data_IF_356572345042
#
_entry.id   IF_356572345042
#
_cell.length_a   1.000
_cell.length_b   1.000
_cell.length_c   1.000
_cell.angle_alpha   90.00
_cell.angle_beta   90.00
_cell.angle_gamma   90.00
#
_symmetry.space_group_name_H-M   'P 1'
#
loop_
_entity.id
_entity.type
_entity.pdbx_description
1 polymer ?
#
# COMPACT_ATOMS: atom_id res chain seq x y z
N UNK A 1 60.78 46.19 -95.59
CA UNK A 1 61.94 47.43 -95.34
C UNK A 1 62.02 46.96 -93.96
N UNK A 2 62.91 47.44 -93.11
CA UNK A 2 63.36 46.89 -91.96
C UNK A 2 63.26 48.26 -91.57
N UNK A 3 62.42 49.09 -90.64
CA UNK A 3 62.58 50.82 -90.43
C UNK A 3 62.98 50.34 -88.76
N UNK A 4 63.80 51.64 -88.20
CA UNK A 4 64.06 51.62 -86.83
C UNK A 4 62.71 51.73 -85.99
N UNK A 5 61.74 52.45 -86.45
CA UNK A 5 60.54 52.74 -85.63
C UNK A 5 59.95 51.01 -85.64
N UNK A 6 60.01 50.06 -86.78
CA UNK A 6 59.42 49.46 -87.10
C UNK A 6 60.18 48.01 -85.94
N UNK A 7 61.65 48.17 -85.56
CA UNK A 7 62.30 47.43 -84.13
C UNK A 7 61.93 48.36 -82.93
N UNK A 8 61.72 49.44 -82.35
CA UNK A 8 61.23 50.11 -81.09
C UNK A 8 60.15 49.36 -80.93
N UNK A 9 58.97 49.14 -82.12
CA UNK A 9 57.51 48.29 -81.88
C UNK A 9 57.67 47.48 -81.53
N UNK A 10 58.85 46.82 -81.84
CA UNK A 10 58.84 45.26 -81.13
C UNK A 10 59.46 45.05 -79.85
N UNK A 11 60.64 46.28 -79.41
CA UNK A 11 61.16 46.04 -78.21
C UNK A 11 59.86 46.09 -77.19
N UNK A 12 59.00 47.52 -77.88
CA UNK A 12 57.97 47.58 -76.83
C UNK A 12 56.29 46.65 -76.22
N UNK A 13 56.60 46.02 -77.87
CA UNK A 13 55.51 44.49 -77.86
C UNK A 13 56.37 43.62 -76.88
N UNK A 14 57.29 43.21 -77.41
CA UNK A 14 58.00 42.05 -76.11
C UNK A 14 57.91 42.31 -75.03
N UNK A 15 58.04 43.91 -74.64
CA UNK A 15 58.28 44.43 -72.57
C UNK A 15 57.01 43.80 -72.28
N UNK A 16 55.90 44.28 -73.33
CA UNK A 16 53.94 43.82 -72.47
C UNK A 16 54.18 42.82 -73.03
N UNK A 17 54.39 41.97 -74.04
CA UNK A 17 54.16 40.38 -73.71
C UNK A 17 54.79 39.47 -72.70
N UNK A 18 56.20 39.99 -72.60
CA UNK A 18 56.74 39.24 -71.40
C UNK A 18 55.80 39.35 -69.88
N UNK A 19 55.80 40.61 -69.63
CA UNK A 19 55.12 40.90 -68.79
C UNK A 19 53.61 40.31 -68.07
N UNK A 20 52.93 40.02 -69.45
CA UNK A 20 51.86 39.73 -69.71
C UNK A 20 51.93 37.98 -69.36
N UNK A 21 52.60 37.13 -70.23
CA UNK A 21 53.02 35.94 -69.67
C UNK A 21 53.51 35.47 -68.70
N UNK A 22 54.53 36.01 -68.01
CA UNK A 22 55.18 36.18 -66.74
C UNK A 22 54.27 36.07 -65.96
N UNK A 23 52.86 37.09 -65.64
CA UNK A 23 52.18 36.95 -64.64
C UNK A 23 51.21 36.15 -64.52
N UNK A 24 50.67 35.52 -66.08
CA UNK A 24 50.27 34.22 -66.64
C UNK A 24 50.88 32.97 -65.76
N UNK A 25 52.25 32.91 -65.72
CA UNK A 25 52.93 31.50 -65.50
C UNK A 25 52.76 31.51 -63.85
N UNK A 26 53.23 32.71 -63.05
CA UNK A 26 53.24 33.22 -62.08
C UNK A 26 51.78 32.77 -61.37
N UNK A 27 50.53 33.64 -61.97
CA UNK A 27 49.02 32.68 -61.65
C UNK A 27 48.93 31.48 -61.85
N UNK A 28 49.23 30.94 -62.48
CA UNK A 28 49.15 29.34 -63.02
C UNK A 28 50.31 28.91 -61.68
N UNK A 29 51.35 29.03 -61.55
CA UNK A 29 52.15 28.51 -60.62
C UNK A 29 51.38 28.35 -59.14
N UNK A 30 51.23 29.86 -58.84
CA UNK A 30 50.50 29.75 -57.44
C UNK A 30 48.92 28.90 -56.91
N UNK A 31 48.27 29.08 -58.57
CA UNK A 31 46.86 28.08 -58.36
C UNK A 31 47.64 26.69 -58.40
N UNK A 32 48.37 26.23 -59.13
CA UNK A 32 48.38 24.93 -58.90
C UNK A 32 48.90 24.97 -57.45
N UNK A 33 50.17 25.52 -57.12
CA UNK A 33 50.55 25.26 -55.45
C UNK A 33 49.56 24.91 -54.19
N UNK A 34 48.62 26.01 -54.68
CA UNK A 34 47.41 26.07 -53.55
C UNK A 34 47.01 24.83 -53.72
N UNK A 35 46.00 24.52 -55.06
CA UNK A 35 45.71 23.35 -55.44
C UNK A 35 46.39 21.73 -55.00
N UNK A 36 47.62 21.91 -54.75
CA UNK A 36 48.51 20.44 -53.77
C UNK A 36 48.53 20.51 -52.73
N UNK A 37 48.40 21.61 -52.30
CA UNK A 37 48.20 22.00 -50.54
C UNK A 37 46.93 21.62 -49.91
N UNK A 38 45.90 22.32 -50.75
CA UNK A 38 44.52 22.05 -50.16
C UNK A 38 44.37 20.44 -50.17
N UNK A 39 44.78 19.76 -52.08
CA UNK A 39 44.97 18.31 -51.29
C UNK A 39 45.71 17.47 -50.48
N UNK A 40 46.51 18.05 -50.53
CA UNK A 40 47.37 17.34 -49.12
C UNK A 40 46.79 17.63 -47.78
N UNK A 41 46.22 19.01 -47.61
CA UNK A 41 45.09 19.36 -46.27
C UNK A 41 43.80 18.12 -46.21
N UNK A 42 43.16 17.65 -47.25
CA UNK A 42 41.90 17.00 -48.01
C UNK A 42 42.75 15.61 -47.27
N UNK A 43 43.76 15.08 -47.98
CA UNK A 43 44.40 13.53 -47.58
C UNK A 43 44.53 13.80 -45.95
N UNK A 44 45.23 14.64 -45.34
CA UNK A 44 45.53 14.37 -44.05
C UNK A 44 44.12 14.23 -42.73
N UNK A 45 42.83 15.21 -43.91
CA UNK A 45 41.49 15.42 -42.87
C UNK A 45 40.57 14.23 -43.35
N UNK A 46 41.08 13.23 -44.40
CA UNK A 46 40.32 11.94 -43.81
C UNK A 46 41.33 11.10 -43.36
N UNK A 47 42.50 10.83 -43.41
CA UNK A 47 42.99 9.84 -41.90
C UNK A 47 42.23 10.16 -40.81
N UNK A 48 42.43 11.50 -40.03
CA UNK A 48 42.02 12.16 -39.33
C UNK A 48 40.86 11.49 -39.04
N UNK A 49 39.71 11.45 -39.78
CA UNK A 49 38.10 11.62 -39.85
C UNK A 49 38.22 10.11 -39.89
N UNK A 50 39.01 9.22 -40.24
CA UNK A 50 39.12 7.43 -40.33
C UNK A 50 39.04 7.21 -39.05
N UNK A 51 40.30 7.89 -38.40
CA UNK A 51 40.98 7.55 -36.73
C UNK A 51 39.33 7.64 -35.73
N UNK A 52 38.69 8.84 -36.01
CA UNK A 52 38.30 9.45 -35.03
C UNK A 52 36.80 8.47 -34.93
N UNK A 53 36.54 7.76 -36.31
CA UNK A 53 35.17 6.92 -36.62
C UNK A 53 35.77 5.91 -35.96
N UNK A 54 37.33 5.17 -35.69
CA UNK A 54 37.95 3.99 -35.28
C UNK A 54 37.32 3.83 -33.35
N UNK A 55 38.05 5.56 -32.97
CA UNK A 55 37.76 5.86 -31.84
C UNK A 55 36.45 5.82 -31.39
N UNK A 56 34.95 6.47 -32.75
CA UNK A 56 33.66 6.41 -31.76
C UNK A 56 33.07 4.76 -31.95
N UNK A 57 33.90 3.77 -32.72
CA UNK A 57 32.95 2.65 -32.98
C UNK A 57 33.42 1.62 -31.73
N UNK A 58 34.94 2.01 -30.86
CA UNK A 58 35.67 1.55 -29.94
C UNK A 58 34.53 1.88 -28.46
N UNK A 59 33.70 3.11 -28.65
CA UNK A 59 32.98 4.00 -28.03
C UNK A 59 31.79 3.16 -27.87
N UNK A 60 31.30 3.14 -28.86
CA UNK A 60 29.70 2.60 -29.11
C UNK A 60 29.59 1.03 -28.86
N UNK A 61 31.03 0.42 -28.86
CA UNK A 61 30.77 -1.07 -28.34
C UNK A 61 31.07 -0.93 -26.92
N UNK A 62 31.39 0.08 -26.19
CA UNK A 62 31.59 -0.53 -24.62
C UNK A 62 30.07 0.20 -24.48
N UNK A 63 29.36 1.06 -24.80
CA UNK A 63 28.39 1.66 -24.38
C UNK A 63 27.45 -0.05 -24.92
N UNK A 64 27.23 -0.36 -25.97
CA UNK A 64 26.45 -1.08 -25.86
C UNK A 64 26.61 -2.46 -24.91
N UNK A 65 27.67 -2.87 -24.39
CA UNK A 65 28.08 -3.62 -23.45
C UNK A 65 27.74 -3.57 -22.15
N UNK A 66 27.41 -1.87 -21.83
CA UNK A 66 26.54 -1.58 -20.44
C UNK A 66 25.56 -1.72 -20.67
N UNK A 67 25.09 -0.97 -21.90
CA UNK A 67 23.11 -1.12 -22.08
C UNK A 67 22.75 -2.46 -22.36
N UNK A 68 23.38 -3.57 -22.50
CA UNK A 68 22.97 -5.08 -22.53
C UNK A 68 23.31 -5.20 -20.85
N UNK A 69 24.06 -4.86 -20.35
CA UNK A 69 24.14 -5.20 -18.97
C UNK A 69 22.73 -4.39 -17.77
N UNK A 70 22.71 -3.54 -18.28
CA UNK A 70 21.92 -2.44 -17.87
C UNK A 70 20.41 -2.95 -18.03
N UNK A 71 20.06 -3.62 -19.39
CA UNK A 71 18.62 -4.75 -19.98
C UNK A 71 18.75 -5.73 -18.97
N UNK A 72 19.66 -6.50 -18.78
CA UNK A 72 19.65 -8.14 -17.95
C UNK A 72 19.01 -7.34 -16.61
N UNK A 73 19.86 -6.25 -16.28
CA UNK A 73 19.50 -6.06 -14.83
C UNK A 73 18.28 -5.67 -14.29
N UNK A 74 17.82 -4.94 -15.27
CA UNK A 74 16.13 -4.32 -15.36
C UNK A 74 15.18 -5.50 -15.40
N UNK A 75 15.05 -6.47 -16.42
CA UNK A 75 14.51 -7.44 -16.87
C UNK A 75 14.38 -8.51 -15.13
N UNK A 76 15.37 -8.63 -14.76
CA UNK A 76 16.01 -9.68 -13.56
C UNK A 76 15.20 -8.29 -12.39
N UNK A 77 14.83 -7.40 -11.95
CA UNK A 77 14.29 -7.13 -10.83
C UNK A 77 12.71 -6.33 -11.53
N UNK A 78 12.80 -6.24 -12.60
CA UNK A 78 11.05 -6.86 -13.32
C UNK A 78 10.28 -7.98 -13.02
N UNK A 79 11.05 -8.83 -12.83
CA UNK A 79 10.75 -10.09 -12.83
C UNK A 79 10.50 -10.87 -11.37
N UNK A 80 11.59 -9.42 -10.15
CA UNK A 80 11.31 -9.97 -8.93
C UNK A 80 10.06 -8.83 -8.48
N UNK A 81 9.67 -7.82 -8.81
CA UNK A 81 8.39 -7.05 -8.51
C UNK A 81 7.52 -7.73 -9.02
N UNK A 82 7.79 -8.20 -10.35
CA UNK A 82 6.31 -9.08 -10.45
C UNK A 82 5.69 -10.10 -9.64
N UNK A 83 6.56 -10.86 -9.51
CA UNK A 83 6.83 -11.93 -8.39
C UNK A 83 6.30 -11.40 -6.78
N UNK A 84 6.51 -10.25 -6.70
CA UNK A 84 6.53 -9.64 -4.99
C UNK A 84 4.87 -9.29 -5.23
N UNK A 85 4.55 -8.65 -6.35
CA UNK A 85 3.27 -8.02 -6.68
C UNK A 85 1.74 -9.07 -6.54
N UNK A 86 2.32 -10.35 -7.38
CA UNK A 86 1.46 -11.41 -6.94
C UNK A 86 1.37 -11.98 -5.36
N UNK A 87 2.75 -11.99 -4.60
CA UNK A 87 2.47 -12.33 -3.27
C UNK A 87 1.47 -11.13 -2.47
N UNK A 88 1.96 -9.88 -2.96
CA UNK A 88 1.19 -8.82 -1.98
C UNK A 88 -0.55 -9.36 -2.72
N UNK A 89 -0.52 -9.20 -4.00
CA UNK A 89 -2.33 -9.72 -4.16
C UNK A 89 -2.84 -10.46 -3.69
N UNK A 90 -2.21 -11.96 -3.12
CA UNK A 90 -2.72 -12.82 -2.72
C UNK A 90 -3.13 -12.66 -1.08
N UNK A 91 -1.65 -12.15 -0.68
CA UNK A 91 -1.59 -11.28 0.88
C UNK A 91 -3.28 -10.58 1.30
N UNK A 92 -3.30 -9.27 0.47
CA UNK A 92 -4.71 -8.72 0.09
C UNK A 92 -5.81 -8.91 -0.13
N UNK A 93 -5.69 -10.20 -0.58
CA UNK A 93 -7.31 -10.84 -0.71
C UNK A 93 -7.25 -11.62 0.22
N UNK A 94 -6.51 -12.32 1.06
CA UNK A 94 -6.42 -13.00 2.24
C UNK A 94 -6.91 -12.11 3.21
N UNK A 95 -6.46 -10.91 3.54
CA UNK A 95 -6.72 -10.28 4.56
C UNK A 95 -8.44 -9.13 4.59
N UNK A 96 -8.75 -9.07 3.08
CA UNK A 96 -9.65 -8.53 3.04
C UNK A 96 -10.87 -9.61 3.18
N UNK A 97 -11.06 -10.52 2.58
CA UNK A 97 -11.79 -11.88 2.77
C UNK A 97 -12.02 -12.47 4.93
N UNK A 98 -10.78 -12.13 5.25
CA UNK A 98 -10.80 -12.73 7.09
C UNK A 98 -11.80 -11.32 7.45
N UNK A 99 -10.86 -9.96 7.01
CA UNK A 99 -12.07 -9.03 7.18
C UNK A 99 -13.91 -8.37 7.39
N UNK A 100 -13.83 -9.42 5.83
CA UNK A 100 -15.21 -9.35 5.83
C UNK A 100 -16.20 -10.31 6.90
N UNK A 101 -15.30 -11.37 7.10
CA UNK A 101 -15.71 -12.52 8.07
C UNK A 101 -15.98 -11.73 9.43
N UNK A 102 -14.78 -11.08 9.87
CA UNK A 102 -14.89 -10.60 11.40
C UNK A 102 -15.79 -9.69 11.19
N UNK A 103 -15.89 -8.40 10.32
CA UNK A 103 -17.30 -7.87 10.66
C UNK A 103 -18.53 -8.24 10.61
N UNK A 104 -18.35 -9.41 9.92
CA UNK A 104 -19.81 -10.29 9.57
C UNK A 104 -20.46 -10.47 11.53
N UNK A 105 -19.22 -11.64 12.36
CA UNK A 105 -19.27 -12.16 13.20
C UNK A 105 -19.57 -10.85 14.40
N UNK A 106 -18.54 -9.59 14.08
CA UNK A 106 -18.95 -8.07 15.10
C UNK A 106 -20.71 -7.96 14.70
N UNK A 107 -20.81 -7.74 13.85
CA UNK A 107 -22.66 -7.20 13.62
C UNK A 107 -23.48 -7.96 14.53
N UNK A 108 -23.49 -9.74 13.95
CA UNK A 108 -23.87 -10.85 15.16
C UNK A 108 -23.87 -10.03 16.63
N UNK A 109 -22.56 -10.43 16.91
CA UNK A 109 -21.93 -10.08 18.33
C UNK A 109 -22.57 -9.21 18.68
N UNK A 110 -22.79 -8.28 18.06
CA UNK A 110 -23.52 -6.18 18.63
C UNK A 110 -24.94 -6.78 18.62
N UNK A 111 -25.51 -7.34 17.99
CA UNK A 111 -27.31 -7.79 18.25
C UNK A 111 -26.75 -8.22 19.14
N UNK A 112 -26.78 -9.51 19.31
CA UNK A 112 -27.14 -10.02 20.67
C UNK A 112 -26.23 -9.69 21.81
N UNK A 113 -25.73 -8.72 22.00
CA UNK A 113 -25.31 -7.72 23.07
C UNK A 113 -26.39 -6.58 23.16
N UNK A 114 -26.70 -6.06 22.06
CA UNK A 114 -28.32 -5.03 22.02
C UNK A 114 -29.42 -6.01 22.69
N UNK A 115 -29.93 -7.41 22.52
CA UNK A 115 -30.47 -7.86 23.25
C UNK A 115 -30.55 -8.54 24.73
N UNK A 116 -29.32 -8.86 25.03
CA UNK A 116 -28.36 -8.73 26.24
C UNK A 116 -28.72 -7.65 27.64
N UNK A 117 -28.56 -6.17 26.69
CA UNK A 117 -28.56 -5.02 27.31
C UNK A 117 -29.79 -4.78 27.95
N UNK A 118 -31.31 -4.88 27.61
CA UNK A 118 -32.30 -4.37 28.61
C UNK A 118 -32.33 -5.28 29.47
N UNK A 119 -32.01 -6.29 29.54
CA UNK A 119 -31.79 -7.22 30.86
C UNK A 119 -31.62 -6.49 31.93
N UNK A 120 -30.07 -5.87 31.88
CA UNK A 120 -28.89 -5.39 32.51
C UNK A 120 -29.83 -4.15 32.87
N UNK A 121 -30.22 -3.39 32.20
CA UNK A 121 -31.29 -2.34 31.97
C UNK A 121 -32.45 -2.26 33.08
N UNK A 122 -32.87 -3.64 33.02
CA UNK A 122 -33.76 -3.98 34.01
C UNK A 122 -33.70 -4.15 35.28
N UNK A 123 -32.62 -4.95 35.54
CA UNK A 123 -31.91 -5.72 36.74
C UNK A 123 -31.05 -4.47 37.55
N UNK A 124 -30.90 -3.21 36.84
CA UNK A 124 -30.15 -2.17 37.61
C UNK A 124 -31.22 -1.04 38.08
N UNK A 125 -32.07 -0.46 36.87
CA UNK A 125 -33.72 -0.25 37.91
C UNK A 125 -34.49 -1.14 38.31
N UNK A 126 -34.19 -1.93 38.75
CA UNK A 126 -35.03 -2.97 39.40
C UNK A 126 -34.09 -2.52 41.13
N UNK A 127 -32.69 -2.31 40.82
CA UNK A 127 -32.20 -2.39 42.28
C UNK A 127 -31.85 -1.24 42.62
N UNK A 128 -32.16 -0.11 41.78
CA UNK A 128 -32.36 1.57 41.92
C UNK A 128 -33.77 1.72 42.43
N UNK A 129 -34.82 1.07 42.10
CA UNK A 129 -36.39 0.83 42.81
C UNK A 129 -36.23 0.42 43.38
N UNK A 130 -35.70 0.17 44.22
CA UNK A 130 -35.41 -0.26 46.06
C UNK A 130 -35.18 1.16 46.89
N UNK A 131 -36.12 1.28 48.06
CA UNK A 131 -35.63 2.05 48.78
C UNK A 131 -35.28 1.38 50.22
N UNK A 132 -34.29 2.77 50.78
CA UNK A 132 -33.86 2.26 52.04
C UNK A 132 -35.59 1.99 53.24
N UNK A 133 -36.20 2.90 52.72
CA UNK A 133 -37.73 3.12 53.35
C UNK A 133 -38.48 1.48 53.40
N UNK A 134 -38.61 0.82 52.06
CA UNK A 134 -39.27 0.11 51.80
C UNK A 134 -38.37 -1.54 52.64
N UNK A 135 -37.27 -1.58 52.24
CA UNK A 135 -36.01 -2.68 53.36
C UNK A 135 -36.68 -2.50 54.81
N UNK A 136 -36.72 -1.38 55.42
CA UNK A 136 -36.94 -1.19 56.58
C UNK A 136 -38.29 -1.70 56.92
N UNK A 137 -39.69 -1.28 56.14
CA UNK A 137 -40.79 -2.24 56.36
C UNK A 137 -40.84 -3.51 56.34
N UNK A 138 -39.84 -4.14 55.35
CA UNK A 138 -39.71 -5.85 55.46
C UNK A 138 -38.78 -6.00 56.45
N UNK A 139 -38.23 -5.61 56.89
CA UNK A 139 -37.48 -5.70 58.38
C UNK A 139 -38.18 -6.22 59.66
N UNK A 140 -39.34 -4.97 59.52
CA UNK A 140 -40.26 -4.84 60.75
C UNK A 140 -41.39 -5.98 61.04
N UNK A 141 -41.77 -6.28 59.84
CA UNK A 141 -42.28 -7.75 59.55
C UNK A 141 -42.23 -8.83 59.79
N UNK A 142 -42.65 -9.75 61.26
CA UNK A 142 -42.29 -10.40 62.12
C UNK A 142 -42.71 -12.31 61.37
N UNK A 143 -43.57 -11.93 60.10
CA UNK A 143 -43.74 -12.97 59.51
C UNK A 143 -44.48 -12.80 57.89
N UNK A 144 -43.56 -12.27 56.68
CA UNK A 144 -43.89 -12.19 55.83
C UNK A 144 -44.66 -13.40 54.61
N UNK A 145 -45.13 -12.78 53.78
CA UNK A 145 -46.19 -13.39 53.48
C UNK A 145 -45.32 -14.71 52.43
N UNK A 146 -45.21 -15.58 52.12
CA UNK A 146 -44.51 -16.60 51.58
C UNK A 146 -44.07 -16.26 50.19
N UNK A 147 -44.99 -15.52 49.07
CA UNK A 147 -44.00 -14.89 48.19
C UNK A 147 -42.97 -13.88 48.36
N UNK A 148 -42.75 -13.47 49.36
CA UNK A 148 -41.81 -12.37 49.65
C UNK A 148 -40.27 -13.15 50.38
N UNK A 149 -40.54 -14.46 51.43
CA UNK A 149 -39.94 -15.46 50.98
C UNK A 149 -39.09 -16.29 50.22
N UNK A 150 -39.80 -16.70 49.08
CA UNK A 150 -38.90 -16.52 48.28
C UNK A 150 -38.16 -16.04 47.53
N UNK A 151 -38.64 -14.90 47.11
CA UNK A 151 -38.13 -13.46 46.74
C UNK A 151 -36.75 -13.69 47.29
N UNK A 152 -36.56 -13.51 48.25
CA UNK A 152 -35.46 -13.55 48.93
C UNK A 152 -34.41 -14.67 48.87
N UNK A 153 -34.58 -15.79 49.03
CA UNK A 153 -34.28 -17.45 48.25
C UNK A 153 -33.55 -17.05 47.51
N UNK A 154 -34.73 -16.18 45.88
CA UNK A 154 -33.91 -16.36 44.99
C UNK A 154 -32.82 -15.12 45.09
N UNK A 155 -33.12 -14.23 45.96
CA UNK A 155 -31.29 -13.25 46.04
C UNK A 155 -30.34 -13.91 46.73
N UNK A 156 -30.58 -15.34 47.85
CA UNK A 156 -29.62 -15.66 48.55
C UNK A 156 -28.74 -16.83 47.35
N UNK A 157 -29.47 -17.62 46.73
CA UNK A 157 -28.81 -18.36 46.08
C UNK A 157 -27.78 -17.18 44.55
N UNK A 158 -28.54 -16.56 44.42
CA UNK A 158 -27.88 -15.55 43.46
C UNK A 158 -26.70 -14.70 44.00
N UNK A 159 -26.75 -14.64 44.97
CA UNK A 159 -25.50 -13.99 46.18
C UNK A 159 -24.68 -14.92 46.63
N UNK A 160 -24.84 -16.38 46.11
CA UNK A 160 -24.20 -17.89 46.89
C UNK A 160 -23.94 -17.90 48.45
N UNK A 161 -25.27 -17.56 48.79
CA UNK A 161 -25.64 -17.57 50.23
C UNK A 161 -25.92 -18.95 50.73
N UNK A 162 -26.38 -20.02 51.61
CA UNK A 162 -26.71 -20.76 52.34
C UNK A 162 -28.12 -20.87 52.43
N UNK A 163 -28.49 -21.32 51.79
CA UNK A 163 -29.91 -22.06 51.65
C UNK A 163 -30.03 -23.33 52.65
N UNK A 164 -31.46 -23.57 52.90
CA UNK A 164 -31.90 -24.70 54.16
C UNK A 164 -31.80 -25.80 53.06
N UNK A 165 -31.65 -27.11 53.43
CA UNK A 165 -31.92 -28.19 52.54
C UNK A 165 -33.31 -28.19 52.16
N UNK A 166 -33.44 -28.78 50.54
CA UNK A 166 -34.77 -28.82 50.20
C UNK A 166 -35.75 -29.97 50.61
N UNK A 167 -36.93 -29.47 51.26
CA UNK A 167 -37.94 -30.08 51.87
C UNK A 167 -39.31 -29.94 51.30
N UNK A 168 -39.74 -30.63 50.95
CA UNK A 168 -41.24 -30.05 50.75
C UNK A 168 -42.11 -29.78 52.22
N UNK A 169 -42.54 -28.96 51.50
CA UNK A 169 -43.61 -27.91 52.51
C UNK A 169 -44.79 -27.44 51.24
N UNK A 170 -46.20 -27.47 52.69
CA UNK A 170 -47.64 -26.75 52.15
C UNK A 170 -47.41 -25.58 52.14
N UNK A 171 -47.55 -24.25 51.10
CA UNK A 171 -47.57 -22.88 50.63
C UNK A 171 -48.22 -22.31 50.43
N UNK A 172 -49.14 -21.11 51.22
CA UNK A 172 -49.75 -20.84 50.46
C UNK A 172 -49.89 -19.13 49.70
N UNK A 173 -49.72 -19.10 48.45
CA UNK A 173 -49.96 -18.17 47.34
C UNK A 173 -51.06 -18.07 46.94
N UNK A 174 -51.55 -17.06 47.32
CA UNK A 174 -52.45 -16.08 46.43
C UNK A 174 -53.46 -16.91 46.83
N UNK A 175 -54.00 -17.45 47.82
CA UNK A 175 -55.05 -18.27 48.56
C UNK A 175 -54.88 -19.64 47.53
N UNK A 176 -53.81 -20.14 47.36
CA UNK A 176 -53.93 -21.59 46.65
C UNK A 176 -53.15 -21.93 47.33
N UNK A 177 -53.31 -23.48 47.81
CA UNK A 177 -52.33 -24.36 48.87
C UNK A 177 -51.90 -25.42 47.82
N UNK A 178 -50.27 -25.16 47.45
CA UNK A 178 -49.18 -25.74 47.06
C UNK A 178 -47.99 -26.28 47.69
N UNK A 179 -47.26 -27.63 47.51
CA UNK A 179 -46.52 -28.41 48.01
C UNK A 179 -45.31 -27.44 47.06
N UNK A 180 -44.33 -26.88 47.67
CA UNK A 180 -43.16 -26.50 47.34
C UNK A 180 -41.63 -26.87 48.56
N UNK A 181 -40.50 -26.17 47.86
CA UNK A 181 -39.66 -25.87 49.01
C UNK A 181 -39.76 -25.45 50.12
N UNK A 182 -39.17 -25.82 50.95
CA UNK A 182 -38.96 -25.30 52.52
C UNK A 182 -38.42 -23.69 51.97
N UNK A 183 -38.85 -23.04 52.46
CA UNK A 183 -38.17 -21.53 52.37
C UNK A 183 -36.94 -21.07 53.41
N UNK A 184 -36.01 -20.26 53.48
CA UNK A 184 -35.13 -19.98 54.12
C UNK A 184 -34.98 -18.81 54.35
N UNK A 185 -36.09 -18.64 54.43
CA UNK A 185 -36.26 -16.91 55.22
C UNK A 185 -35.89 -16.90 56.95
N UNK A 186 -36.06 -17.67 57.44
CA UNK A 186 -36.19 -17.70 59.06
C UNK A 186 -34.46 -17.56 59.34
N UNK A 187 -33.95 -18.73 59.03
CA UNK A 187 -32.15 -19.08 59.34
C UNK A 187 -31.35 -18.69 58.14
N UNK A 188 -31.74 -18.20 57.36
CA UNK A 188 -31.05 -17.21 56.37
C UNK A 188 -30.92 -16.34 56.08
N UNK A 189 -31.78 -15.82 55.28
CA UNK A 189 -32.66 -14.21 54.88
C UNK A 189 -32.71 -13.40 55.87
N UNK A 190 -33.03 -13.28 56.89
CA UNK A 190 -33.65 -12.38 58.51
C UNK A 190 -32.09 -11.70 58.66
N UNK A 191 -30.69 -12.69 58.43
CA UNK A 191 -29.73 -12.48 58.82
C UNK A 191 -29.31 -11.01 57.79
N UNK A 192 -29.13 -11.60 56.42
CA UNK A 192 -29.01 -10.44 54.86
C UNK A 192 -29.55 -9.26 55.46
N UNK A 193 -31.04 -9.37 55.29
CA UNK A 193 -31.95 -8.34 55.52
C UNK A 193 -31.41 -7.46 56.63
N UNK A 194 -30.97 -8.10 58.01
CA UNK A 194 -30.60 -6.96 59.06
C UNK A 194 -29.39 -5.92 58.49
N UNK A 195 -28.35 -6.50 57.67
CA UNK A 195 -27.18 -5.60 57.46
C UNK A 195 -27.88 -4.48 56.71
N UNK A 196 -27.01 -3.33 56.98
CA UNK A 196 -27.25 -1.91 56.76
C UNK A 196 -26.45 -2.09 55.80
N UNK A 197 -25.37 -2.84 54.96
CA UNK A 197 -24.99 -2.48 53.68
C UNK A 197 -25.88 -3.47 52.71
N UNK A 198 -26.56 -4.49 52.69
CA UNK A 198 -27.06 -4.98 52.14
C UNK A 198 -27.73 -4.52 50.78
N UNK A 199 -27.88 -3.53 51.05
CA UNK A 199 -28.44 -2.59 49.44
C UNK A 199 -27.22 -1.89 48.48
N UNK A 200 -26.45 -2.07 49.26
CA UNK A 200 -24.89 -1.22 48.78
C UNK A 200 -24.42 -2.60 47.87
N UNK A 201 -24.15 -3.41 48.64
CA UNK A 201 -23.99 -5.23 48.44
C UNK A 201 -24.47 -5.48 47.26
N UNK A 202 -25.74 -5.07 46.78
CA UNK A 202 -26.86 -5.88 46.05
C UNK A 202 -26.63 -5.04 44.90
N UNK A 203 -26.36 -3.83 44.76
CA UNK A 203 -25.88 -3.10 43.69
C UNK A 203 -24.53 -3.30 43.47
N UNK A 204 -23.49 -3.28 43.92
CA UNK A 204 -22.41 -3.57 43.97
C UNK A 204 -22.13 -5.12 43.16
N UNK A 205 -23.15 -5.90 43.56
CA UNK A 205 -22.67 -7.22 42.58
C UNK A 205 -23.93 -7.24 41.72
N UNK A 206 -24.81 -6.66 41.01
CA UNK A 206 -25.29 -5.74 39.84
C UNK A 206 -24.34 -5.57 38.69
N UNK A 207 -23.39 -4.43 39.53
CA UNK A 207 -22.18 -3.68 38.65
C UNK A 207 -21.26 -4.61 38.06
N UNK A 208 -20.56 -5.09 39.23
CA UNK A 208 -19.16 -5.62 38.86
C UNK A 208 -19.40 -7.03 39.23
N UNK A 209 -20.10 -7.79 39.69
CA UNK A 209 -20.23 -9.46 40.12
C UNK A 209 -20.95 -10.47 39.47
N UNK A 210 -21.78 -9.46 38.42
CA UNK A 210 -22.82 -10.23 38.06
C UNK A 210 -21.98 -11.38 37.05
N UNK A 211 -20.96 -11.18 36.25
CA UNK A 211 -20.23 -12.32 35.90
C UNK A 211 -19.93 -13.84 36.22
N UNK A 212 -19.98 -13.80 37.43
CA UNK A 212 -19.70 -14.55 38.41
C UNK A 212 -20.56 -15.59 38.59
N UNK A 213 -21.78 -15.17 38.25
CA UNK A 213 -23.51 -16.24 38.63
C UNK A 213 -23.04 -17.30 37.47
N UNK A 214 -22.96 -18.87 37.90
CA UNK A 214 -23.04 -20.38 37.51
C UNK A 214 -24.30 -20.64 36.84
N UNK A 215 -23.90 -21.90 36.13
CA UNK A 215 -24.99 -22.40 35.34
C UNK A 215 -25.92 -22.99 36.63
N UNK A 216 -24.87 -23.79 37.22
CA UNK A 216 -26.12 -24.23 38.94
C UNK A 216 -26.53 -23.15 39.38
N UNK A 217 -26.19 -22.40 40.14
CA UNK A 217 -27.47 -21.03 40.75
C UNK A 217 -28.42 -20.86 39.52
N UNK A 218 -28.68 -20.47 38.12
CA UNK A 218 -29.56 -20.30 37.40
C UNK A 218 -30.47 -21.85 37.60
N UNK A 219 -29.94 -22.72 37.34
CA UNK A 219 -30.46 -23.88 37.26
C UNK A 219 -31.27 -24.00 38.88
N UNK A 220 -31.10 -23.73 39.76
CA UNK A 220 -31.54 -23.21 41.13
C UNK A 220 -32.51 -22.97 41.40
N UNK A 221 -32.53 -21.70 40.67
CA UNK A 221 -33.62 -20.63 40.67
C UNK A 221 -34.81 -20.74 39.66
N UNK A 222 -34.02 -21.55 38.68
CA UNK A 222 -35.27 -22.04 37.55
C UNK A 222 -36.33 -22.54 37.82
N UNK A 223 -36.87 -23.29 39.08
CA UNK A 223 -37.98 -23.66 39.88
C UNK A 223 -39.06 -22.73 40.34
N UNK A 224 -38.47 -21.71 40.49
CA UNK A 224 -39.48 -20.34 41.19
C UNK A 224 -39.37 -19.14 40.30
N UNK A 225 -38.78 -19.05 39.01
CA UNK A 225 -39.05 -17.91 37.90
C UNK A 225 -40.10 -19.51 36.60
N UNK A 226 -40.10 -20.39 36.68
CA UNK A 226 -40.65 -21.36 35.70
C UNK A 226 -42.47 -20.98 35.67
N UNK A 227 -42.73 -20.71 34.73
CA UNK A 227 -44.44 -21.08 34.66
C UNK A 227 -44.43 -21.72 33.39
N UNK A 228 -45.45 -22.50 33.07
CA UNK A 228 -46.51 -23.12 32.34
C UNK A 228 -47.87 -22.96 32.20
N UNK A 229 -48.04 -22.11 30.75
CA UNK A 229 -49.72 -21.39 31.12
C UNK A 229 -50.66 -23.29 30.95
N UNK A 230 -49.89 -24.29 30.21
CA UNK A 230 -50.88 -25.56 30.24
C UNK A 230 -51.40 -26.16 31.72
N UNK A 231 -52.15 -26.22 32.08
CA UNK A 231 -51.71 -26.56 33.79
C UNK A 231 -51.93 -28.67 33.95
N UNK A 232 -51.51 -29.09 32.33
CA UNK A 232 -51.08 -30.38 32.50
C UNK A 232 -49.18 -30.63 32.15
N UNK A 233 -48.90 -29.58 31.87
CA UNK A 233 -47.09 -29.51 31.95
C UNK A 233 -46.46 -28.45 32.89
N UNK A 234 -47.36 -27.72 33.75
CA UNK A 234 -47.00 -26.90 34.83
C UNK A 234 -46.93 -27.96 35.83
N UNK A 235 -45.83 -27.96 36.86
CA UNK A 235 -45.36 -28.86 37.60
C UNK A 235 -45.87 -28.63 39.14
N UNK A 236 -46.57 -27.39 39.42
CA UNK A 236 -47.23 -26.82 40.61
C UNK A 236 -49.01 -26.92 40.47
N UNK A 237 -49.06 -26.32 41.63
CA UNK A 237 -51.16 -26.47 41.54
C UNK A 237 -50.98 -24.78 41.72
N UNK A 238 -50.26 -23.88 41.16
CA UNK A 238 -50.11 -22.45 41.00
C UNK A 238 -50.72 -22.07 39.80
N UNK A 239 -51.26 -21.11 39.11
CA UNK A 239 -51.36 -20.03 38.12
C UNK A 239 -50.74 -19.20 37.63
N UNK A 240 -49.42 -19.01 38.60
CA UNK A 240 -48.93 -17.85 38.08
C UNK A 240 -47.46 -18.48 38.42
N UNK A 241 -45.99 -17.97 38.18
CA UNK A 241 -44.27 -18.32 39.08
C UNK A 241 -44.77 -18.00 40.48
N UNK A 242 -43.88 -18.84 41.02
CA UNK A 242 -43.46 -18.84 42.23
C UNK A 242 -42.91 -17.15 42.72
N UNK A 243 -42.02 -16.92 41.98
CA UNK A 243 -41.95 -15.15 41.37
C UNK A 243 -42.30 -14.30 40.87
N UNK A 244 -43.53 -13.96 40.99
CA UNK A 244 -44.21 -13.25 40.55
C UNK A 244 -44.10 -11.93 40.91
N UNK A 245 -43.92 -10.55 39.59
CA UNK A 245 -43.82 -9.80 39.98
C UNK A 245 -45.11 -8.68 40.64
N UNK A 246 -45.70 -9.05 40.00
CA UNK A 246 -47.13 -8.15 40.66
C UNK A 246 -47.90 -8.95 41.61
N UNK A 247 -47.79 -10.02 42.16
CA UNK A 247 -47.99 -10.54 43.80
C UNK A 247 -47.16 -9.98 44.62
N UNK A 248 -45.74 -9.93 43.93
CA UNK A 248 -44.47 -9.58 45.06
C UNK A 248 -45.21 -8.12 45.47
N UNK A 249 -45.56 -6.99 44.39
CA UNK A 249 -46.13 -5.65 44.42
C UNK A 249 -46.82 -5.63 45.11
N UNK A 250 -47.79 -6.50 45.34
CA UNK A 250 -49.33 -6.27 46.38
C UNK A 250 -48.47 -6.77 47.80
N UNK A 251 -47.41 -7.60 48.36
CA UNK A 251 -46.75 -7.32 49.24
C UNK A 251 -46.30 -6.07 50.06
N UNK A 252 -44.91 -5.69 48.93
CA UNK A 252 -44.00 -4.96 48.82
C UNK A 252 -43.05 -4.48 47.93
N UNK A 253 -42.85 -3.14 47.52
CA UNK A 253 -42.51 -2.33 46.55
C UNK A 253 -41.08 -3.13 46.17
N UNK A 254 -40.46 -3.35 47.83
CA UNK A 254 -39.13 -3.71 47.71
C UNK A 254 -39.04 -5.38 47.50
N UNK A 255 -39.98 -6.09 47.40
CA UNK A 255 -40.48 -7.45 46.88
C UNK A 255 -40.40 -7.16 45.91
N UNK A 256 -41.37 -6.43 44.77
CA UNK A 256 -40.91 -6.36 42.89
C UNK A 256 -40.05 -6.33 43.03
N UNK A 257 -39.11 -5.17 43.57
CA UNK A 257 -37.72 -4.95 42.90
C UNK A 257 -37.03 -6.00 43.13
N UNK A 258 -36.59 -6.29 44.08
CA UNK A 258 -35.78 -7.80 44.35
C UNK A 258 -36.35 -9.20 43.24
N UNK A 259 -37.40 -9.19 43.45
CA UNK A 259 -38.11 -10.24 41.92
C UNK A 259 -37.46 -10.05 40.69
N UNK A 260 -37.96 -8.56 40.34
CA UNK A 260 -37.60 -8.63 38.60
C UNK A 260 -36.15 -8.16 38.52
N UNK A 261 -35.43 -8.08 39.99
CA UNK A 261 -33.35 -7.73 39.88
C UNK A 261 -33.20 -9.28 40.01
N UNK A 262 -33.59 -10.54 40.28
CA UNK A 262 -33.54 -12.44 40.08
C UNK A 262 -34.19 -12.67 38.82
N UNK A 263 -35.04 -12.59 38.28
CA UNK A 263 -35.31 -12.61 37.16
C UNK A 263 -33.76 -12.05 35.69
N UNK A 264 -33.98 -10.33 35.89
CA UNK A 264 -33.46 -10.02 34.75
C UNK A 264 -31.95 -10.75 34.87
N UNK A 265 -31.14 -10.54 36.15
CA UNK A 265 -30.12 -11.41 36.25
C UNK A 265 -29.54 -13.13 35.62
N UNK A 266 -30.86 -14.01 36.02
CA UNK A 266 -31.02 -14.84 35.04
C UNK A 266 -31.04 -14.87 33.95
N UNK A 267 -31.66 -14.09 33.15
CA UNK A 267 -32.22 -13.62 31.78
C UNK A 267 -30.36 -13.11 30.65
N UNK A 268 -29.68 -12.34 31.78
CA UNK A 268 -28.42 -11.79 31.71
C UNK A 268 -27.44 -12.53 31.63
N UNK A 269 -27.12 -13.86 32.48
CA UNK A 269 -26.62 -14.72 32.83
C UNK A 269 -26.73 -15.52 30.71
N UNK A 270 -28.20 -15.92 30.96
CA UNK A 270 -28.14 -16.64 29.34
C UNK A 270 -28.03 -16.30 28.52
N UNK A 271 -27.94 -14.96 28.43
CA UNK A 271 -27.10 -14.16 27.25
C UNK A 271 -25.95 -13.76 27.21
N UNK A 272 -25.27 -13.50 28.49
CA UNK A 272 -24.08 -13.37 28.40
C UNK A 272 -23.39 -14.98 28.06
N UNK A 273 -24.14 -16.15 28.10
CA UNK A 273 -23.00 -17.00 27.90
C UNK A 273 -22.87 -17.30 26.53
N UNK A 274 -23.91 -16.64 25.52
CA UNK A 274 -23.63 -16.69 24.13
C UNK A 274 -22.94 -15.43 23.95
N UNK A 275 -23.12 -14.32 24.19
CA UNK A 275 -22.28 -12.79 24.03
C UNK A 275 -20.93 -13.27 23.90
N UNK A 276 -20.16 -13.12 25.10
CA UNK A 276 -18.78 -13.17 25.86
C UNK A 276 -17.69 -13.83 25.11
N UNK A 277 -18.22 -15.27 24.67
CA UNK A 277 -17.28 -16.16 23.95
C UNK A 277 -17.22 -15.26 22.99
N UNK A 278 -18.11 -14.91 21.78
CA UNK A 278 -17.93 -13.73 20.90
C UNK A 278 -17.24 -13.27 20.97
N UNK A 279 -17.26 -12.31 21.93
CA UNK A 279 -16.97 -11.06 22.08
C UNK A 279 -14.72 -11.23 22.50
N UNK A 280 -14.85 -12.40 23.39
CA UNK A 280 -13.53 -13.05 23.47
C UNK A 280 -12.54 -12.97 21.90
N UNK A 281 -13.38 -14.37 20.83
CA UNK A 281 -13.20 -14.78 20.13
C UNK A 281 -12.85 -13.56 18.69
N UNK A 282 -13.86 -12.47 18.81
CA UNK A 282 -13.42 -11.09 18.41
C UNK A 282 -12.78 -10.15 18.59
N UNK A 283 -12.20 -10.12 19.38
CA UNK A 283 -11.11 -9.80 20.17
C UNK A 283 -9.52 -9.97 19.95
N UNK A 284 -9.47 -11.44 19.60
CA UNK A 284 -8.18 -12.14 19.02
C UNK A 284 -8.63 -12.27 17.41
N UNK A 285 -9.89 -12.42 16.70
CA UNK A 285 -9.11 -12.18 15.28
C UNK A 285 -9.10 -10.63 15.41
N UNK A 286 -9.52 -9.96 15.52
CA UNK A 286 -9.05 -8.06 15.50
C UNK A 286 -7.96 -8.28 15.59
N UNK A 287 -7.08 -8.87 16.58
CA UNK A 287 -5.85 -8.61 16.96
C UNK A 287 -4.79 -9.17 16.18
N UNK A 288 -5.27 -10.10 15.46
CA UNK A 288 -4.71 -11.22 14.30
C UNK A 288 -5.19 -10.44 12.61
N UNK A 289 -5.90 -9.65 12.91
CA UNK A 289 -6.24 -9.11 11.37
C UNK A 289 -5.26 -7.74 11.24
N UNK A 290 -4.90 -6.95 12.56
CA UNK A 290 -4.58 -5.38 12.43
C UNK A 290 -3.08 -5.98 12.52
N UNK A 291 -2.24 -7.35 12.90
CA UNK A 291 -1.14 -7.81 12.43
C UNK A 291 -1.22 -8.27 11.17
N UNK A 292 -2.16 -8.80 10.56
CA UNK A 292 -2.19 -8.88 8.97
C UNK A 292 -2.18 -7.76 8.12
N UNK A 293 -2.80 -6.42 8.22
CA UNK A 293 -2.84 -5.54 8.10
C UNK A 293 -1.58 -4.58 7.89
N UNK A 294 -0.81 -4.70 9.10
CA UNK A 294 0.27 -4.36 9.10
C UNK A 294 1.27 -5.00 8.40
N UNK A 295 1.97 -6.36 8.43
CA UNK A 295 2.25 -7.18 7.36
C UNK A 295 1.98 -6.81 5.82
N UNK A 296 0.67 -6.62 5.51
CA UNK A 296 0.15 -6.40 4.23
C UNK A 296 0.87 -4.73 3.46
N UNK A 297 0.68 -4.13 4.94
CA UNK A 297 1.06 -2.68 4.51
C UNK A 297 3.01 -2.35 4.42
N UNK A 298 3.71 -2.75 5.04
CA UNK A 298 5.00 -3.07 4.68
C UNK A 298 5.36 -3.93 3.41
N UNK A 299 4.74 -4.78 3.12
CA UNK A 299 4.86 -5.61 2.00
C UNK A 299 4.30 -4.82 0.16
N UNK A 300 3.30 -4.13 0.70
CA UNK A 300 2.66 -2.82 -0.21
C UNK A 300 3.89 -1.52 -0.14
N UNK A 301 4.71 -1.01 0.88
CA UNK A 301 5.45 -0.39 0.73
C UNK A 301 6.90 -0.96 -0.07
N UNK A 302 7.52 -1.76 0.21
CA UNK A 302 7.69 -2.39 -0.18
C UNK A 302 8.20 -2.75 -1.47
N UNK A 303 7.13 -3.47 -2.05
CA UNK A 303 6.51 -3.51 -3.57
C UNK A 303 6.88 -2.07 -4.50
N UNK A 304 6.41 -0.85 -4.00
CA UNK A 304 6.54 0.13 -4.22
C UNK A 304 7.38 0.51 -4.69
N UNK A 305 8.63 0.22 -3.59
CA UNK A 305 10.06 0.47 -3.32
C UNK A 305 10.71 -0.23 -4.69
N UNK A 306 10.69 -1.48 -5.11
CA UNK A 306 10.99 -2.12 -5.88
C UNK A 306 10.66 -1.36 -7.35
N UNK A 307 9.17 -0.94 -7.50
CA UNK A 307 8.43 -0.94 -8.80
C UNK A 307 9.36 0.89 -9.36
N UNK A 308 9.59 1.57 -8.06
CA UNK A 308 10.32 2.81 -8.40
C UNK A 308 11.82 2.61 -8.51
N UNK A 309 12.39 1.52 -8.22
CA UNK A 309 13.59 0.93 -8.54
C UNK A 309 13.50 0.89 -10.03
N UNK A 310 12.78 -0.08 -10.44
CA UNK A 310 12.36 -0.81 -12.11
C UNK A 310 12.24 1.15 -12.76
N UNK A 311 11.75 1.40 -12.44
CA UNK A 311 10.81 2.48 -13.20
C UNK A 311 12.28 3.62 -13.65
N UNK A 312 13.22 3.89 -11.90
CA UNK A 312 14.28 4.67 -12.63
C UNK A 312 15.66 3.73 -13.24
N UNK A 313 15.78 2.53 -13.46
CA UNK A 313 16.60 1.95 -14.19
C UNK A 313 15.77 1.92 -15.81
N UNK A 314 14.63 1.62 -15.80
CA UNK A 314 14.10 1.72 -17.43
C UNK A 314 14.30 3.28 -17.43
N UNK A 315 14.29 4.08 -16.89
CA UNK A 315 14.42 5.54 -17.59
C UNK A 315 16.20 5.51 -17.76
N UNK A 316 16.86 4.56 -16.54
CA UNK A 316 18.36 5.18 -17.74
C UNK A 316 18.66 3.93 -18.84
N UNK A 317 18.11 2.76 -18.85
CA UNK A 317 17.66 1.97 -19.85
C UNK A 317 17.48 2.64 -20.99
N UNK A 318 16.54 3.76 -20.95
CA UNK A 318 15.73 4.41 -22.17
C UNK A 318 16.75 6.00 -22.98
N UNK A 319 17.51 6.18 -21.64
CA UNK A 319 18.29 6.87 -21.64
C UNK A 319 19.26 6.61 -22.84
N UNK A 320 20.29 5.51 -22.46
CA UNK A 320 21.41 4.98 -22.79
C UNK A 320 21.25 4.28 -24.21
N UNK A 321 19.87 3.75 -24.75
CA UNK A 321 19.33 3.81 -25.92
C UNK A 321 19.19 4.76 -27.20
N UNK A 322 19.24 6.29 -26.47
CA UNK A 322 18.94 7.54 -27.31
C UNK A 322 20.29 7.59 -27.48
N UNK A 323 21.28 8.04 -26.10
CA UNK A 323 22.42 8.44 -26.57
C UNK A 323 23.15 7.48 -27.67
N UNK A 324 23.01 6.06 -27.37
CA UNK A 324 23.41 4.66 -28.34
C UNK A 324 22.96 5.19 -29.83
N UNK A 325 22.22 5.62 -29.74
CA UNK A 325 21.33 5.82 -31.37
C UNK A 325 21.78 7.46 -31.91
N UNK A 326 22.00 8.12 -31.54
CA UNK A 326 23.16 9.33 -31.44
C UNK A 326 24.67 9.19 -31.95
N UNK A 327 24.88 8.34 -31.08
CA UNK A 327 26.32 8.09 -31.44
C UNK A 327 26.55 7.43 -32.44
N UNK A 328 25.50 6.12 -32.97
CA UNK A 328 25.51 5.37 -34.37
C UNK A 328 24.97 6.55 -35.62
N UNK A 329 24.30 7.60 -35.50
CA UNK A 329 24.01 8.30 -36.28
C UNK A 329 24.89 9.27 -36.45
N UNK A 330 25.91 9.72 -35.55
CA UNK A 330 27.19 10.75 -35.43
C UNK A 330 28.15 9.55 -36.29
N UNK A 331 28.37 8.51 -36.47
CA UNK A 331 29.35 7.71 -37.11
C UNK A 331 28.90 7.34 -38.38
N UNK A 332 28.00 7.66 -38.61
CA UNK A 332 27.09 7.00 -40.01
C UNK A 332 27.30 8.45 -40.65
N UNK A 333 26.95 9.48 -40.31
CA UNK A 333 27.64 10.47 -40.94
C UNK A 333 28.53 10.66 -40.95
N UNK A 334 29.79 10.46 -39.84
CA UNK A 334 31.17 10.57 -40.51
C UNK A 334 31.75 9.73 -41.34
N UNK A 335 31.26 8.59 -41.36
CA UNK A 335 31.66 7.69 -42.39
C UNK A 335 31.10 7.77 -43.98
N UNK A 336 29.84 8.40 -43.72
CA UNK A 336 29.75 8.97 -45.36
C UNK A 336 30.32 10.41 -45.60
N UNK A 337 30.48 10.92 -45.11
CA UNK A 337 31.58 12.16 -45.12
C UNK A 337 33.22 11.70 -45.71
N UNK A 338 33.54 10.56 -44.47
CA UNK A 338 34.93 10.23 -45.16
C UNK A 338 34.42 9.35 -46.73
N UNK A 339 34.09 8.89 -46.73
CA UNK A 339 33.61 7.94 -47.98
C UNK A 339 33.68 9.11 -49.23
N UNK A 340 32.86 9.82 -49.19
CA UNK A 340 32.26 11.13 -49.93
C UNK A 340 33.96 12.19 -50.39
N UNK A 341 34.83 12.19 -48.89
CA UNK A 341 36.11 13.01 -49.14
C UNK A 341 36.94 11.52 -49.83
N UNK A 342 36.85 10.25 -49.72
CA UNK A 342 37.46 9.56 -50.23
C UNK A 342 37.67 9.57 -51.84
N UNK A 343 35.98 9.54 -52.14
CA UNK A 343 35.82 9.36 -53.96
C UNK A 343 36.41 10.78 -53.93
N UNK A 344 36.14 12.18 -53.71
CA UNK A 344 36.18 13.21 -54.08
C UNK A 344 38.41 13.04 -54.22
N UNK A 345 39.27 12.72 -53.28
CA UNK A 345 40.56 12.54 -53.40
C UNK A 345 41.02 11.58 -54.90
N UNK A 346 40.46 10.30 -54.38
CA UNK A 346 40.16 9.73 -55.76
C UNK A 346 40.12 9.84 -57.13
N UNK A 347 39.10 10.86 -57.55
CA UNK A 347 38.90 11.30 -58.52
C UNK A 347 39.48 12.72 -59.20
N UNK A 348 40.52 13.36 -57.91
CA UNK A 348 41.59 14.38 -58.61
C UNK A 348 42.72 13.53 -58.45
N UNK A 349 42.87 12.39 -58.17
CA UNK A 349 44.36 11.70 -58.49
C UNK A 349 45.35 12.26 -59.27
N UNK A 350 44.64 11.73 -60.31
CA UNK A 350 45.28 12.57 -61.85
C UNK A 350 45.42 13.60 -62.11
N UNK A 351 44.66 14.70 -61.87
CA UNK A 351 44.67 15.73 -61.93
C UNK A 351 45.74 16.31 -60.92
N UNK A 352 45.78 15.41 -59.77
CA UNK A 352 47.21 15.65 -58.49
C UNK A 352 48.67 15.42 -59.55
N UNK A 353 48.51 14.18 -59.94
CA UNK A 353 49.78 13.76 -60.74
C UNK A 353 50.22 14.67 -61.48
N UNK A 354 49.04 15.42 -62.61
CA UNK A 354 49.18 16.30 -63.61
C UNK A 354 50.28 17.78 -63.04
N UNK A 355 49.22 18.33 -61.77
CA UNK A 355 49.96 19.37 -61.10
C UNK A 355 51.40 18.99 -60.26
N UNK A 356 51.64 18.07 -60.04
CA UNK A 356 52.85 17.72 -59.33
C UNK A 356 54.14 17.54 -60.55
N UNK A 357 53.60 17.52 -61.86
CA UNK A 357 54.28 17.48 -62.90
C UNK A 357 55.08 18.79 -63.43
N UNK A 358 53.11 19.87 -63.28
CA UNK A 358 53.42 21.21 -63.53
C UNK A 358 54.27 22.13 -62.40
N UNK A 359 54.51 21.43 -61.42
CA UNK A 359 54.97 22.34 -60.47
C UNK A 359 56.25 22.52 -61.07
N UNK A 360 57.10 21.05 -61.43
CA UNK A 360 57.87 20.68 -61.77
C UNK A 360 58.75 21.64 -62.73
N UNK A 361 57.65 21.64 -63.78
CA UNK A 361 57.99 22.59 -64.66
C UNK A 361 58.08 23.80 -64.91
N UNK A 362 57.56 24.66 -64.15
CA UNK A 362 57.21 25.85 -64.57
C UNK A 362 59.03 26.81 -64.03
N UNK A 363 59.56 26.28 -63.66
CA UNK A 363 60.86 27.10 -62.95
C UNK A 363 61.27 26.97 -65.15
N UNK A 364 61.31 25.97 -65.30
CA UNK A 364 62.29 26.20 -66.48
C UNK A 364 61.34 26.45 -67.45
N UNK A 365 59.55 26.81 -67.66
CA UNK A 365 59.13 27.24 -68.26
C UNK A 365 59.07 28.84 -67.71
N UNK A 366 59.41 29.71 -67.21
CA UNK A 366 60.33 30.88 -66.48
C UNK A 366 60.83 31.16 -67.58
N UNK A 367 62.25 30.16 -67.46
CA UNK A 367 62.94 30.71 -68.20
C UNK A 367 63.32 30.31 -69.59
N UNK A 368 62.58 30.05 -70.50
CA UNK A 368 62.11 29.65 -71.99
C UNK A 368 61.54 30.82 -72.06
N UNK A 369 60.72 31.41 -71.28
CA UNK A 369 59.55 32.55 -71.66
C UNK A 369 60.39 33.65 -72.25
N UNK A 370 61.47 33.81 -71.87
CA UNK A 370 62.54 35.21 -72.58
C UNK A 370 62.39 34.77 -74.00
N UNK A 371 63.25 33.91 -74.46
CA UNK A 371 63.60 33.17 -75.83
C UNK A 371 61.72 33.05 -76.62
N UNK A 372 61.23 32.54 -76.18
CA UNK A 372 59.71 31.99 -76.90
C UNK A 372 58.99 33.76 -77.10
N UNK A 373 59.05 34.37 -76.54
CA UNK A 373 58.61 35.75 -76.41
C UNK A 373 59.24 36.67 -77.62
N UNK A 374 60.40 36.49 -77.12
CA UNK A 374 61.39 37.41 -78.44
C UNK A 374 60.66 36.48 -79.54
N UNK A 375 60.89 35.50 -79.46
CA UNK A 375 60.50 34.41 -81.18
C UNK A 375 58.80 35.14 -81.57
N UNK A 376 58.16 35.12 -80.86
CA UNK A 376 56.87 35.22 -80.81
C UNK A 376 56.55 36.66 -81.38
N UNK A 377 57.28 37.77 -80.36
CA UNK A 377 57.17 38.99 -81.26
C UNK A 377 57.98 38.98 -82.43
N UNK A 378 58.73 38.94 -82.42
CA UNK A 378 59.72 39.44 -83.73
C UNK A 378 58.93 38.64 -85.23
N UNK A 379 57.84 37.50 -84.80
CA UNK A 379 56.90 37.25 -85.98
C UNK A 379 56.10 37.63 -85.88
N UNK A 380 55.46 38.34 -84.95
CA UNK A 380 54.49 39.49 -84.89
C UNK A 380 54.46 40.91 -85.56
N UNK A 381 55.13 41.26 -85.00
CA UNK A 381 55.48 42.89 -85.18
C UNK A 381 57.17 42.89 -86.46
#
# INVERSE_FOLDING_TARGET
MVSCRSFLCFIEYYKKLYELKHEEVNVLEKSVIIGLRKLDEAAQNVVHMQAEIEAQEEILRKEDDKTNKLLVKVQGEKAKAEKKAEEVGSIKKDCEANAASINEDKEEANRQLQEALPYLHEANAACQSIKDKDIVELKGNKSPVDIVKYTFDGVLLLLGLKVVEVKPEDKVINKVTGTFIKDSFDEHAKGMLADINFLKNLKYFAEYQRDGINDETCELIEPYLRYDPDPNRHWSTWKHAVLDQALARKANAAAEGLCKFVGAMVMYHEASKIVKPKMDYLKVQEAKLDKARQELAEAEAELTRVQNEVAALDRQLQAAYHAKAELEANKDAAKKRTEAANRLLLGLGGEKDRWTEDATTFASRRLALVGDVALAGAFVT
#
